data_IF_842422493767
#
_entry.id   IF_842422493767
#
_cell.length_a   1.000
_cell.length_b   1.000
_cell.length_c   1.000
_cell.angle_alpha   90.00
_cell.angle_beta   90.00
_cell.angle_gamma   90.00
#
_symmetry.space_group_name_H-M   'P 1'
#
loop_
_entity.id
_entity.type
_entity.pdbx_description
1 polymer ?
#
# COMPACT_ATOMS: atom_id res chain seq x y z
N UNK A 1 8.36 8.05 -0.39
CA UNK A 1 9.74 7.47 0.07
C UNK A 1 10.87 8.39 0.29
N UNK A 2 11.69 9.01 1.36
CA UNK A 2 12.56 9.91 1.55
C UNK A 2 13.86 8.54 2.17
N UNK A 3 14.86 8.35 1.26
CA UNK A 3 16.02 7.44 1.71
C UNK A 3 16.92 8.58 2.62
N UNK A 4 18.06 7.92 3.25
CA UNK A 4 18.94 8.21 4.22
C UNK A 4 19.50 9.75 3.82
N UNK A 5 19.99 9.57 2.35
CA UNK A 5 20.84 10.83 1.55
C UNK A 5 19.65 12.10 1.34
N UNK A 6 18.84 11.22 1.41
CA UNK A 6 17.33 12.88 1.53
C UNK A 6 16.78 12.59 -0.14
N UNK A 7 17.15 11.69 -0.79
CA UNK A 7 16.71 11.52 -2.04
C UNK A 7 15.13 11.15 -1.73
N UNK A 8 14.33 11.66 -2.97
CA UNK A 8 12.94 11.18 -2.49
C UNK A 8 12.59 10.16 -3.26
N UNK A 9 11.87 9.20 -3.00
CA UNK A 9 11.38 8.32 -4.34
C UNK A 9 9.30 8.53 -4.27
N UNK A 10 8.72 8.86 -4.81
CA UNK A 10 7.58 9.00 -5.93
C UNK A 10 6.76 8.54 -6.42
N UNK A 11 5.73 7.72 -6.25
CA UNK A 11 4.83 6.90 -7.13
C UNK A 11 3.53 6.77 -6.05
N UNK A 12 2.66 5.91 -7.41
CA UNK A 12 1.06 5.94 -6.94
C UNK A 12 0.69 4.98 -7.68
N UNK A 13 -0.12 3.98 -6.60
CA UNK A 13 -0.19 2.61 -6.83
C UNK A 13 -2.21 2.84 -7.46
N UNK A 14 -2.42 2.20 -7.85
CA UNK A 14 -3.96 1.87 -8.17
C UNK A 14 -4.21 0.61 -7.51
N UNK A 15 -5.57 0.58 -6.12
CA UNK A 15 -5.69 0.07 -5.17
C UNK A 15 -7.09 -0.41 -5.65
N UNK A 16 -7.01 -1.66 -6.43
CA UNK A 16 -8.45 -2.42 -7.12
C UNK A 16 -8.76 -3.07 -5.43
N UNK A 17 -10.13 -2.60 -5.18
CA UNK A 17 -10.43 -3.27 -3.79
C UNK A 17 -11.81 -4.13 -3.87
N UNK A 18 -12.61 -3.93 -5.53
CA UNK A 18 -13.62 -4.91 -5.52
C UNK A 18 -13.59 -5.34 -6.57
N UNK A 19 -14.16 -6.24 -7.36
CA UNK A 19 -14.01 -6.54 -8.91
C UNK A 19 -15.75 -5.97 -9.08
N UNK A 20 -15.91 -6.01 -10.56
CA UNK A 20 -16.80 -5.18 -11.28
C UNK A 20 -18.77 -5.65 -11.00
N UNK A 21 -18.81 -6.67 -9.98
CA UNK A 21 -20.04 -6.67 -9.02
C UNK A 21 -19.96 -6.34 -8.10
N UNK A 22 -19.18 -5.69 -8.00
CA UNK A 22 -18.76 -4.98 -6.57
C UNK A 22 -18.86 -5.91 -4.86
N UNK A 23 -18.20 -7.10 -5.25
CA UNK A 23 -17.69 -8.02 -4.73
C UNK A 23 -16.03 -7.82 -4.15
N UNK A 24 -16.17 -7.35 -2.51
CA UNK A 24 -14.59 -7.20 -2.10
C UNK A 24 -13.37 -7.82 -2.65
N UNK A 25 -12.16 -8.01 -3.02
CA UNK A 25 -11.22 -8.47 -3.36
C UNK A 25 -10.44 -8.66 -1.76
N UNK A 26 -9.77 -10.38 -1.71
CA UNK A 26 -9.17 -10.69 -1.01
C UNK A 26 -9.82 -11.40 0.29
N UNK A 27 -9.81 -11.65 1.34
CA UNK A 27 -10.15 -12.78 2.04
C UNK A 27 -10.33 -12.20 3.85
N UNK A 28 -11.09 -12.92 4.46
CA UNK A 28 -11.16 -12.71 5.80
C UNK A 28 -12.71 -13.24 6.33
N UNK A 29 -13.02 -12.76 7.25
CA UNK A 29 -14.26 -13.18 8.41
C UNK A 29 -15.53 -12.34 8.61
N UNK A 30 -16.64 -12.74 8.64
CA UNK A 30 -17.54 -11.82 8.57
C UNK A 30 -17.48 -11.29 7.83
N UNK A 31 -17.86 -9.89 8.21
CA UNK A 31 -17.37 -8.44 7.31
C UNK A 31 -15.78 -7.52 7.35
N UNK A 32 -15.13 -8.29 8.15
CA UNK A 32 -13.94 -7.85 7.93
C UNK A 32 -13.05 -9.06 6.54
N UNK A 33 -12.45 -7.90 5.81
CA UNK A 33 -11.77 -8.59 4.57
C UNK A 33 -10.53 -7.71 4.72
N UNK A 34 -9.27 -8.41 4.43
CA UNK A 34 -7.98 -8.21 4.32
C UNK A 34 -7.41 -8.09 2.96
N UNK A 35 -6.78 -7.39 2.32
CA UNK A 35 -6.41 -7.15 0.87
C UNK A 35 -4.35 -7.17 0.88
N UNK A 36 -3.90 -7.82 0.38
CA UNK A 36 -2.38 -7.17 0.63
C UNK A 36 -2.55 -7.66 -1.24
N UNK A 37 -1.49 -6.37 -1.40
CA UNK A 37 -1.07 -6.16 -2.71
C UNK A 37 0.26 -5.64 -2.84
N UNK A 38 1.17 -5.96 -4.05
CA UNK A 38 2.42 -5.73 -4.47
C UNK A 38 2.59 -4.11 -4.50
N UNK A 39 3.71 -3.98 -3.64
CA UNK A 39 3.70 -2.07 -4.12
C UNK A 39 4.88 -2.24 -5.15
N UNK A 40 6.52 -2.61 -4.49
CA UNK A 40 7.46 -3.08 -5.50
C UNK A 40 7.49 -4.10 -5.17
N UNK A 41 7.69 -5.08 -6.21
CA UNK A 41 8.65 -6.03 -6.89
C UNK A 41 9.97 -6.08 -7.15
N UNK A 42 10.89 -6.53 -5.81
CA UNK A 42 12.22 -6.74 -5.91
C UNK A 42 12.85 -5.46 -5.45
N UNK A 43 12.50 -4.76 -4.20
CA UNK A 43 12.81 -3.67 -3.71
C UNK A 43 14.49 -3.45 -3.51
N UNK A 44 15.48 -2.72 -3.85
CA UNK A 44 16.44 -3.15 -3.04
C UNK A 44 16.75 -1.59 -2.72
N UNK A 45 17.37 -1.44 -1.39
CA UNK A 45 17.23 -0.46 -0.30
C UNK A 45 19.37 -0.28 -0.68
N UNK A 46 19.04 0.34 -1.51
CA UNK A 46 20.62 0.72 -2.23
C UNK A 46 21.86 1.35 -1.33
N UNK A 47 21.03 1.57 0.19
CA UNK A 47 22.20 2.01 1.08
C UNK A 47 21.41 1.92 2.72
N UNK A 48 22.08 1.20 3.65
CA UNK A 48 21.57 1.47 4.72
C UNK A 48 21.33 2.39 5.30
N UNK A 49 20.81 2.47 6.37
CA UNK A 49 20.27 4.23 7.03
C UNK A 49 18.56 3.62 7.19
N UNK A 50 17.90 5.25 7.80
CA UNK A 50 16.60 5.93 7.94
C UNK A 50 16.12 6.04 6.47
N UNK A 51 14.74 5.36 6.02
CA UNK A 51 14.15 5.71 5.49
C UNK A 51 12.54 6.03 5.82
N UNK A 52 12.06 6.59 5.92
CA UNK A 52 10.63 7.82 5.71
C UNK A 52 9.83 7.26 4.58
N UNK A 53 9.10 6.41 4.78
CA UNK A 53 7.41 5.76 3.94
C UNK A 53 6.12 6.64 4.57
N UNK A 54 5.87 8.03 3.60
CA UNK A 54 4.44 8.76 3.90
C UNK A 54 3.85 8.23 2.71
N UNK A 55 2.51 7.88 2.56
CA UNK A 55 1.46 7.74 1.86
C UNK A 55 0.08 8.69 2.25
N UNK A 56 -0.73 8.98 0.91
CA UNK A 56 -1.81 9.57 0.89
C UNK A 56 -2.71 9.12 0.17
N UNK A 57 -3.74 9.18 0.30
CA UNK A 57 -4.87 8.77 -0.36
C UNK A 57 -5.29 9.72 -1.56
N UNK A 58 -4.43 9.47 -2.34
CA UNK A 58 -5.17 10.15 -3.97
C UNK A 58 -6.41 10.26 -4.47
N UNK A 59 -7.72 10.25 -3.79
CA UNK A 59 -9.00 10.21 -4.13
C UNK A 59 -10.08 11.20 -4.25
N UNK A 60 -10.54 10.89 -5.46
CA UNK A 60 -11.97 12.23 -5.87
C UNK A 60 -12.81 12.39 -5.22
N UNK A 61 -13.28 11.03 -4.09
CA UNK A 61 -14.09 11.84 -3.49
C UNK A 61 -13.90 12.51 -1.99
N UNK A 62 -14.39 13.82 -1.88
CA UNK A 62 -14.44 14.82 -1.03
C UNK A 62 -14.38 13.57 0.66
N UNK A 63 -15.11 12.87 0.69
CA UNK A 63 -15.98 11.80 2.03
C UNK A 63 -15.15 10.66 1.84
N UNK A 64 -13.70 10.09 1.03
CA UNK A 64 -13.09 9.33 1.40
C UNK A 64 -13.75 8.06 0.99
N UNK A 65 -13.34 6.85 1.27
CA UNK A 65 -13.76 5.35 1.29
C UNK A 65 -14.65 5.18 2.47
N UNK A 66 -15.60 4.61 2.47
CA UNK A 66 -16.07 4.26 3.51
C UNK A 66 -15.88 2.32 3.59
N UNK A 67 -15.78 1.87 5.13
CA UNK A 67 -15.85 0.64 4.93
C UNK A 67 -13.85 0.44 5.08
N UNK A 68 -13.11 1.12 4.89
CA UNK A 68 -11.65 0.63 5.37
C UNK A 68 -11.52 1.67 6.76
N UNK A 69 -10.84 0.26 7.63
CA UNK A 69 -10.84 0.70 8.90
C UNK A 69 -9.17 0.84 8.98
N UNK A 70 -8.41 0.33 7.82
CA UNK A 70 -6.65 0.18 8.32
C UNK A 70 -6.17 0.48 7.05
N UNK A 71 -5.40 1.08 6.72
CA UNK A 71 -4.09 0.69 6.10
C UNK A 71 -2.49 0.60 5.97
N UNK A 72 -1.52 0.36 5.70
CA UNK A 72 -0.42 0.10 6.41
C UNK A 72 0.17 -0.19 4.88
N UNK A 73 1.65 -0.21 4.99
CA UNK A 73 2.72 -0.62 4.44
C UNK A 73 3.13 -1.85 5.61
N UNK A 74 3.41 -3.22 4.97
CA UNK A 74 4.16 -4.27 5.03
C UNK A 74 5.68 -4.46 4.21
N UNK A 75 6.77 -4.01 4.81
CA UNK A 75 7.83 -4.56 4.84
C UNK A 75 8.73 -6.26 4.72
N UNK A 76 8.43 -6.87 3.67
CA UNK A 76 8.85 -8.25 3.70
C UNK A 76 10.42 -9.02 2.66
N UNK A 77 11.14 -9.53 3.41
CA UNK A 77 12.47 -9.77 2.98
C UNK A 77 12.11 -10.82 1.51
N UNK A 78 12.43 -10.73 0.40
CA UNK A 78 12.25 -11.50 -0.20
C UNK A 78 13.00 -13.16 0.03
N UNK A 79 12.30 -14.02 -0.40
CA UNK A 79 12.68 -15.56 -0.04
C UNK A 79 14.05 -15.17 -1.51
N UNK A 80 14.98 -15.79 -1.69
CA UNK A 80 16.18 -15.83 -2.54
C UNK A 80 15.57 -17.32 -3.40
#
# INVERSE_FOLDING_TARGET
>A
MEGPNGNLLKDTVNCILADNRGKWLGKGVGDLWDLQMPYFGGFKFAQKGKYIVSFEQAMRVENGLKGITDVGLRVEKTKN
#
